data_IF_694727862849
#
_entry.id   IF_694727862849
#
_cell.length_a   1.000
_cell.length_b   1.000
_cell.length_c   1.000
_cell.angle_alpha   90.00
_cell.angle_beta   90.00
_cell.angle_gamma   90.00
#
_symmetry.space_group_name_H-M   'P 1'
#
loop_
_entity.id
_entity.type
_entity.pdbx_description
1 polymer ?
#
# COMPACT_ATOMS: atom_id res chain seq x y z
N UNK A 1 -3.32 -13.17 52.40
CA UNK A 1 -3.09 -13.96 51.48
C UNK A 1 -3.39 -12.90 50.19
N UNK A 2 -2.65 -12.74 49.73
CA UNK A 2 -2.81 -11.53 48.28
C UNK A 2 -3.66 -12.51 47.25
N UNK A 3 -4.86 -12.12 47.20
CA UNK A 3 -5.90 -12.42 46.08
C UNK A 3 -5.78 -12.00 44.70
N UNK A 4 -5.00 -11.21 44.68
CA UNK A 4 -4.43 -10.59 43.43
C UNK A 4 -3.26 -12.13 42.57
N UNK A 5 -3.00 -12.19 43.18
CA UNK A 5 -1.37 -13.16 42.51
C UNK A 5 -2.42 -14.32 42.06
N UNK A 6 -3.78 -14.82 42.47
CA UNK A 6 -4.20 -15.90 42.22
C UNK A 6 -4.85 -16.11 40.56
N UNK A 7 -5.07 -14.42 40.31
CA UNK A 7 -6.05 -14.17 39.30
C UNK A 7 -5.07 -14.17 38.41
N UNK A 8 -3.98 -13.09 38.69
CA UNK A 8 -3.27 -12.59 37.26
C UNK A 8 -2.18 -13.76 36.71
N UNK A 9 -1.73 -14.89 37.66
CA UNK A 9 -0.59 -15.90 36.95
C UNK A 9 -1.47 -16.88 35.95
N UNK A 10 -2.96 -16.69 35.99
CA UNK A 10 -3.88 -17.85 35.53
C UNK A 10 -3.58 -17.29 33.87
N UNK A 11 -3.75 -15.88 33.46
CA UNK A 11 -4.05 -14.89 32.86
C UNK A 11 -2.44 -14.45 32.04
N UNK A 12 -1.49 -14.37 33.12
CA UNK A 12 -0.05 -14.44 32.17
C UNK A 12 0.22 -15.77 31.41
N UNK A 13 -0.08 -17.45 32.40
CA UNK A 13 0.43 -18.13 31.12
C UNK A 13 -0.64 -18.64 30.04
N UNK A 14 -1.76 -18.36 30.20
CA UNK A 14 -2.92 -18.07 28.69
C UNK A 14 -2.39 -17.38 27.97
N UNK A 15 -1.90 -16.08 28.20
CA UNK A 15 -1.45 -15.02 27.05
C UNK A 15 -0.06 -15.57 26.44
N UNK A 16 0.83 -16.22 27.35
CA UNK A 16 2.22 -16.84 26.98
C UNK A 16 1.72 -17.73 26.12
N UNK A 17 0.42 -18.88 26.20
CA UNK A 17 0.21 -20.17 25.27
C UNK A 17 -0.23 -19.12 24.02
N UNK A 18 -1.41 -18.02 24.13
CA UNK A 18 -1.67 -17.84 22.91
C UNK A 18 -0.50 -17.36 22.25
N UNK A 19 0.50 -16.35 22.58
CA UNK A 19 1.34 -15.93 21.97
C UNK A 19 2.63 -17.11 21.39
N UNK A 20 2.57 -17.95 21.97
CA UNK A 20 3.37 -19.00 21.77
C UNK A 20 2.68 -19.65 20.40
N UNK A 21 1.52 -20.56 20.77
CA UNK A 21 0.38 -20.58 19.31
C UNK A 21 0.90 -19.84 18.22
N UNK A 22 0.62 -18.58 18.50
CA UNK A 22 0.51 -17.53 16.96
C UNK A 22 1.98 -17.62 16.64
N UNK A 23 3.06 -17.54 17.05
CA UNK A 23 4.30 -17.55 16.26
C UNK A 23 4.64 -19.07 15.86
N UNK A 24 4.13 -20.52 16.29
CA UNK A 24 3.66 -21.65 16.02
C UNK A 24 3.19 -21.96 14.12
N UNK A 25 1.93 -20.92 14.55
CA UNK A 25 0.70 -20.82 13.36
C UNK A 25 1.73 -20.00 12.72
N UNK A 26 2.12 -18.95 12.82
CA UNK A 26 2.93 -18.10 11.93
C UNK A 26 4.07 -19.26 11.12
N UNK A 27 5.13 -20.05 11.61
CA UNK A 27 6.02 -20.47 11.39
C UNK A 27 5.56 -22.02 10.18
N UNK A 28 4.29 -22.15 10.77
CA UNK A 28 3.52 -23.38 10.05
C UNK A 28 2.66 -22.45 8.74
N UNK A 29 2.56 -21.51 7.99
CA UNK A 29 1.70 -20.92 7.61
C UNK A 29 3.12 -21.19 6.09
N UNK A 30 2.54 -22.07 5.21
CA UNK A 30 2.96 -22.64 4.09
C UNK A 30 2.91 -21.04 2.90
N UNK A 31 3.96 -20.78 2.91
CA UNK A 31 4.19 -20.13 1.45
C UNK A 31 3.58 -20.20 1.08
N UNK A 32 2.42 -19.17 0.41
CA UNK A 32 1.61 -19.51 -1.39
C UNK A 32 2.62 -19.57 -2.52
N UNK A 33 2.87 -20.14 -3.32
CA UNK A 33 3.21 -19.54 -4.14
C UNK A 33 2.19 -19.53 -5.77
N UNK A 34 2.67 -18.32 -6.42
CA UNK A 34 1.97 -17.66 -7.18
C UNK A 34 3.30 -18.29 -8.99
N UNK A 35 2.28 -19.22 -9.78
CA UNK A 35 3.00 -19.95 -10.25
C UNK A 35 2.40 -19.12 -12.04
N UNK A 36 3.14 -18.91 -12.99
CA UNK A 36 2.55 -17.92 -13.98
C UNK A 36 1.87 -17.48 -14.35
N UNK A 37 2.12 -16.14 -13.28
CA UNK A 37 1.40 -15.10 -13.22
C UNK A 37 2.13 -13.78 -13.61
N UNK A 38 2.23 -13.11 -14.18
CA UNK A 38 2.49 -11.78 -14.25
C UNK A 38 1.66 -10.89 -13.46
N UNK A 39 2.62 -10.38 -12.16
CA UNK A 39 2.52 -9.45 -11.27
C UNK A 39 3.25 -7.82 -11.46
N UNK A 40 2.44 -6.88 -11.05
CA UNK A 40 2.95 -5.52 -11.58
C UNK A 40 2.91 -5.13 -10.08
N UNK A 41 4.27 -4.31 -9.50
CA UNK A 41 3.77 -3.84 -7.99
C UNK A 41 4.81 -2.65 -8.22
N UNK A 42 4.14 -1.83 -7.88
CA UNK A 42 4.28 -0.07 -7.69
C UNK A 42 4.93 -0.15 -6.51
N UNK A 43 6.06 0.90 -6.46
CA UNK A 43 6.98 1.12 -5.36
C UNK A 43 8.48 2.04 -5.72
N UNK A 44 8.83 2.55 -4.54
CA UNK A 44 10.51 2.37 -4.85
C UNK A 44 11.17 0.97 -4.92
N UNK A 45 12.07 1.64 -6.01
CA UNK A 45 13.01 0.07 -5.87
C UNK A 45 14.00 0.15 -4.58
N UNK A 46 14.07 0.52 -3.79
CA UNK A 46 14.63 0.07 -2.52
C UNK A 46 13.83 -0.84 -1.77
N UNK A 47 12.24 -1.11 -1.79
CA UNK A 47 11.52 -1.40 -1.26
C UNK A 47 11.31 -3.12 -1.71
N UNK A 48 11.80 -2.84 -2.86
CA UNK A 48 11.40 -4.66 -3.33
C UNK A 48 12.56 -5.80 -3.03
N UNK A 49 13.09 -5.48 -1.77
CA UNK A 49 14.43 -6.43 -1.42
C UNK A 49 15.61 -6.35 -2.23
N UNK A 50 16.47 -6.96 -1.78
CA UNK A 50 17.89 -7.62 -1.78
C UNK A 50 17.80 -9.31 -2.03
N UNK A 51 16.66 -9.39 -2.32
CA UNK A 51 16.69 -11.59 -2.19
C UNK A 51 17.26 -12.14 -3.32
N UNK A 52 17.39 -13.32 -3.46
CA UNK A 52 17.51 -14.04 -4.57
C UNK A 52 16.32 -14.51 -5.51
N UNK A 53 16.35 -13.65 -6.13
CA UNK A 53 15.11 -13.64 -7.11
C UNK A 53 15.16 -14.77 -8.04
N UNK A 54 14.37 -15.42 -8.26
CA UNK A 54 13.84 -16.94 -8.77
C UNK A 54 13.76 -16.54 -10.16
N UNK A 55 13.63 -14.94 -10.53
CA UNK A 55 12.98 -14.68 -11.87
C UNK A 55 13.67 -13.20 -12.04
N UNK A 56 14.41 -12.78 -13.08
CA UNK A 56 14.53 -11.41 -13.14
C UNK A 56 13.84 -10.38 -13.72
N UNK A 57 13.27 -9.51 -12.69
CA UNK A 57 11.95 -8.56 -12.97
C UNK A 57 12.30 -7.98 -14.19
N UNK A 58 11.46 -7.63 -14.61
CA UNK A 58 11.18 -6.36 -15.97
C UNK A 58 11.14 -5.08 -14.89
N UNK A 59 11.52 -4.02 -14.92
CA UNK A 59 11.33 -2.55 -14.85
C UNK A 59 11.13 -1.40 -15.29
N UNK A 60 9.75 -0.79 -15.06
CA UNK A 60 9.25 0.68 -15.97
C UNK A 60 9.83 1.87 -14.75
N UNK A 61 10.15 2.79 -15.10
CA UNK A 61 10.48 3.75 -14.44
C UNK A 61 9.31 5.23 -14.91
N UNK A 62 8.69 5.42 -13.78
CA UNK A 62 7.76 6.49 -14.26
C UNK A 62 7.55 7.38 -12.98
N UNK A 63 6.73 8.56 -12.80
CA UNK A 63 6.37 8.95 -11.44
C UNK A 63 4.91 8.98 -11.59
N UNK A 64 4.14 8.83 -10.64
CA UNK A 64 2.76 8.29 -10.25
C UNK A 64 1.76 9.45 -10.23
N UNK A 65 2.67 10.79 -9.44
CA UNK A 65 1.81 12.00 -9.85
C UNK A 65 2.15 12.59 -11.18
N UNK A 66 2.18 11.89 -12.41
CA UNK A 66 2.54 12.52 -13.85
C UNK A 66 1.41 11.33 -14.51
N UNK A 67 0.16 11.94 -14.28
CA UNK A 67 -0.89 10.94 -15.22
C UNK A 67 -0.39 10.41 -16.58
N UNK A 68 0.21 11.36 -17.44
CA UNK A 68 0.98 11.44 -18.59
C UNK A 68 1.68 10.12 -18.85
N UNK A 69 2.80 10.30 -17.94
CA UNK A 69 3.59 9.18 -17.77
C UNK A 69 3.07 7.85 -17.35
N UNK A 70 1.96 8.05 -16.36
CA UNK A 70 1.55 6.62 -15.84
C UNK A 70 0.65 5.95 -17.08
N UNK A 71 0.45 6.86 -17.84
CA UNK A 71 -0.61 6.21 -18.98
C UNK A 71 0.61 5.70 -19.78
N UNK A 72 1.68 6.48 -20.20
CA UNK A 72 2.61 5.49 -21.00
C UNK A 72 3.15 4.33 -20.57
N UNK A 73 3.63 4.46 -18.98
CA UNK A 73 4.09 3.24 -18.31
C UNK A 73 3.03 2.18 -18.26
N UNK A 74 1.65 2.12 -18.22
CA UNK A 74 0.95 0.61 -18.61
C UNK A 74 1.17 0.78 -20.06
N UNK A 75 0.73 1.57 -20.93
CA UNK A 75 1.33 0.84 -22.51
C UNK A 75 2.55 -0.51 -22.51
N UNK A 76 3.75 0.68 -22.08
CA UNK A 76 5.10 -0.18 -21.82
C UNK A 76 4.68 -2.13 -21.19
N UNK A 77 4.24 -1.64 -19.75
CA UNK A 77 3.71 -2.99 -19.40
C UNK A 77 3.44 -3.60 -19.93
N UNK A 78 2.25 -3.33 -20.57
CA UNK A 78 1.29 -4.57 -21.27
C UNK A 78 2.33 -5.13 -22.51
N UNK A 79 3.02 -4.30 -23.25
CA UNK A 79 3.99 -4.44 -23.93
C UNK A 79 4.92 -5.55 -23.82
N UNK A 80 5.46 -5.26 -22.11
CA UNK A 80 6.68 -6.00 -22.24
C UNK A 80 5.81 -7.71 -21.62
N UNK A 81 4.46 -7.49 -21.00
CA UNK A 81 3.97 -8.54 -20.26
C UNK A 81 2.96 -9.87 -21.07
N UNK A 82 2.91 -8.79 -21.86
CA UNK A 82 1.37 -9.22 -23.06
C UNK A 82 -0.16 -9.15 -22.05
N UNK A 83 0.07 -9.20 -20.94
CA UNK A 83 -0.74 -9.73 -19.72
C UNK A 83 -0.54 -8.70 -18.05
N UNK A 84 -1.62 -8.69 -17.14
CA UNK A 84 -1.41 -8.43 -15.73
C UNK A 84 -2.30 -9.13 -15.17
N UNK A 85 -1.62 -10.05 -14.91
CA UNK A 85 -2.72 -10.68 -13.51
C UNK A 85 -2.78 -10.50 -12.69
N UNK A 86 -2.20 -9.61 -11.84
CA UNK A 86 -1.87 -8.97 -10.64
C UNK A 86 -1.13 -7.57 -10.72
N UNK A 87 -2.10 -6.39 -9.97
CA UNK A 87 -1.76 -4.89 -9.86
C UNK A 87 -1.53 -5.09 -8.30
N UNK A 88 -0.08 -4.62 -7.85
CA UNK A 88 -0.18 -4.39 -6.17
C UNK A 88 0.29 -2.66 -6.70
N UNK A 89 -0.73 -1.55 -6.29
CA UNK A 89 -0.76 -0.31 -6.17
C UNK A 89 0.15 -0.32 -4.46
N UNK A 90 1.37 -0.15 -4.27
CA UNK A 90 1.87 0.02 -3.01
C UNK A 90 2.98 1.14 -2.88
N UNK A 91 3.12 1.98 -4.25
CA UNK A 91 3.64 3.08 -4.15
C UNK A 91 3.08 4.35 -3.09
N UNK A 92 3.12 5.19 -2.20
CA UNK A 92 2.73 6.00 -1.47
C UNK A 92 3.81 7.05 -0.85
N UNK A 93 3.57 8.08 -0.90
CA UNK A 93 3.90 9.58 0.12
C UNK A 93 3.82 9.83 1.49
N UNK A 94 4.12 9.65 2.66
CA UNK A 94 3.60 9.78 3.83
C UNK A 94 3.57 11.72 3.89
N UNK A 95 2.74 12.11 4.82
CA UNK A 95 2.98 13.35 5.46
C UNK A 95 2.77 13.48 7.25
N UNK A 96 3.27 14.48 7.26
CA UNK A 96 3.03 15.33 8.94
C UNK A 96 3.35 16.46 8.77
N UNK A 97 2.31 17.13 9.27
CA UNK A 97 2.55 18.80 9.54
C UNK A 97 1.27 19.08 10.08
N UNK A 98 1.09 20.24 10.34
CA UNK A 98 -0.47 21.37 11.39
C UNK A 98 -1.15 21.78 9.82
N UNK A 99 -2.65 21.14 10.20
CA UNK A 99 -3.48 22.02 9.19
C UNK A 99 -2.90 23.67 9.18
N UNK A 100 -2.95 24.31 9.88
CA UNK A 100 -3.20 25.77 9.79
C UNK A 100 -1.84 26.04 9.08
N UNK A 101 -0.88 25.65 9.09
CA UNK A 101 0.33 25.76 7.92
C UNK A 101 0.37 24.88 6.69
N UNK A 102 -0.08 23.92 6.56
CA UNK A 102 0.06 22.84 5.28
C UNK A 102 -0.33 23.46 4.12
N UNK A 103 0.45 24.00 3.30
CA UNK A 103 0.66 24.43 1.86
C UNK A 103 -0.77 23.47 0.67
N UNK A 104 -1.46 23.98 0.62
CA UNK A 104 -2.77 23.42 -0.55
C UNK A 104 -1.50 22.72 -2.04
N UNK A 105 -0.70 22.94 -2.16
CA UNK A 105 0.47 21.82 -3.33
C UNK A 105 0.89 20.94 -2.37
N UNK A 106 1.21 20.98 -1.47
CA UNK A 106 1.71 19.34 -0.50
C UNK A 106 -0.04 18.78 -0.72
N UNK A 107 -0.89 19.49 0.30
CA UNK A 107 -2.29 18.69 -0.39
C UNK A 107 -2.38 18.35 -1.21
N UNK A 108 -2.19 18.82 -2.71
CA UNK A 108 -2.60 18.08 -3.76
C UNK A 108 -1.54 17.17 -4.46
N UNK A 109 0.06 17.43 -3.90
CA UNK A 109 0.98 15.83 -4.15
C UNK A 109 0.70 15.04 -3.69
N UNK A 110 0.18 14.87 -2.49
CA UNK A 110 0.03 13.85 -1.37
C UNK A 110 -1.35 13.56 -2.19
N UNK A 111 -2.20 13.58 -2.25
CA UNK A 111 -3.65 13.10 -3.49
C UNK A 111 -3.05 12.67 -4.58
N UNK A 112 -2.23 13.38 -5.37
CA UNK A 112 -1.79 12.65 -7.12
C UNK A 112 -1.44 11.83 -6.62
N UNK A 113 -0.01 11.59 -5.59
CA UNK A 113 0.67 10.64 -5.22
C UNK A 113 -0.08 9.14 -4.87
N UNK A 114 -0.93 9.32 -3.98
CA UNK A 114 -1.54 8.20 -2.94
C UNK A 114 -3.01 8.11 -3.75
N UNK A 115 -3.45 8.91 -4.63
CA UNK A 115 -5.11 8.65 -4.74
C UNK A 115 -4.74 8.49 -6.67
N UNK A 116 -4.10 9.56 -7.09
CA UNK A 116 -4.59 9.81 -8.48
C UNK A 116 -4.17 8.79 -9.42
N UNK A 117 -2.51 8.92 -9.02
CA UNK A 117 -1.19 7.81 -9.78
C UNK A 117 -1.84 6.29 -9.90
N UNK A 118 -2.48 5.28 -8.79
CA UNK A 118 -2.87 4.64 -8.73
C UNK A 118 -4.33 3.91 -9.50
N UNK A 119 -5.36 4.88 -9.33
CA UNK A 119 -6.19 5.25 -9.75
C UNK A 119 -5.99 5.30 -11.36
N UNK A 120 -5.03 6.02 -11.90
CA UNK A 120 -4.76 5.93 -13.64
C UNK A 120 -4.43 4.51 -14.00
N UNK A 121 -3.21 4.25 -12.93
CA UNK A 121 -2.80 3.00 -13.39
C UNK A 121 -4.02 2.23 -13.38
N UNK A 122 -4.30 2.01 -12.33
CA UNK A 122 -5.22 0.52 -12.63
C UNK A 122 -6.39 0.67 -13.80
N UNK A 123 -7.32 2.21 -13.78
CA UNK A 123 -7.97 2.35 -14.81
C UNK A 123 -7.01 2.28 -16.34
N UNK A 124 -5.96 2.19 -16.35
CA UNK A 124 -5.46 2.30 -17.65
C UNK A 124 -5.13 0.48 -17.87
N UNK A 125 -4.92 -0.36 -16.71
CA UNK A 125 -4.32 -1.64 -17.17
C UNK A 125 -5.93 -2.54 -16.83
N UNK A 126 -6.77 -2.04 -16.39
CA UNK A 126 -8.37 -2.37 -16.14
C UNK A 126 -8.80 -3.44 -17.79
N UNK A 127 -8.63 -2.53 -18.66
CA UNK A 127 -9.09 -3.37 -20.08
C UNK A 127 -8.51 -4.58 -20.41
N UNK A 128 -7.22 -4.65 -20.48
CA UNK A 128 -6.28 -5.88 -20.59
C UNK A 128 -6.61 -7.15 -19.56
N UNK A 129 -7.41 -6.47 -18.46
CA UNK A 129 -7.84 -7.48 -17.15
C UNK A 129 -8.79 -8.00 -17.75
N UNK A 130 -10.13 -7.41 -17.72
CA UNK A 130 -11.37 -7.27 -18.29
C UNK A 130 -11.22 -8.42 -19.80
N UNK A 131 -10.37 -7.86 -20.78
CA UNK A 131 -10.55 -8.82 -21.65
C UNK A 131 -10.19 -10.30 -21.85
N UNK A 132 -9.09 -10.29 -20.77
CA UNK A 132 -8.60 -11.60 -20.23
C UNK A 132 -9.61 -12.30 -19.15
N UNK A 133 -10.42 -11.80 -18.75
CA UNK A 133 -11.52 -12.40 -17.94
C UNK A 133 -10.84 -12.80 -16.79
N UNK A 134 -9.76 -12.49 -15.86
CA UNK A 134 -8.89 -12.43 -15.06
C UNK A 134 -8.14 -11.45 -14.28
N UNK A 135 -8.21 -11.17 -13.22
CA UNK A 135 -7.28 -10.23 -12.18
C UNK A 135 -7.22 -9.86 -11.39
N UNK A 136 -6.49 -9.43 -10.50
CA UNK A 136 -6.63 -9.01 -8.81
C UNK A 136 -5.35 -7.95 -9.15
N UNK A 137 -6.63 -6.79 -8.47
CA UNK A 137 -6.19 -5.84 -8.19
C UNK A 137 -6.07 -5.47 -6.24
N UNK A 138 -4.66 -5.07 -5.74
CA UNK A 138 -4.35 -5.03 -4.75
C UNK A 138 -3.89 -3.64 -4.74
N UNK A 139 -4.90 -2.47 -3.27
CA UNK A 139 -4.30 -1.45 -2.67
C UNK A 139 -3.78 -1.40 -1.28
N UNK A 140 -2.89 -0.88 -1.48
CA UNK A 140 -1.98 -0.41 -0.28
C UNK A 140 -2.46 0.76 0.44
N UNK A 141 -3.62 0.69 1.24
CA UNK A 141 -4.74 1.56 2.27
C UNK A 141 -3.56 2.31 3.33
N UNK A 142 -4.04 2.83 4.21
CA UNK A 142 -3.76 2.52 6.19
C UNK A 142 -4.83 2.65 6.79
N UNK A 143 -4.63 2.23 7.81
CA UNK A 143 -5.83 2.60 9.39
C UNK A 143 -5.79 3.99 8.98
N UNK A 144 -5.17 4.61 8.56
CA UNK A 144 -5.75 6.24 8.50
C UNK A 144 -6.56 6.69 7.14
N UNK A 145 -6.99 5.25 5.96
CA UNK A 145 -8.09 5.37 5.46
C UNK A 145 -9.29 5.20 5.96
N UNK A 146 -9.32 5.05 7.29
CA UNK A 146 -10.42 4.25 7.90
C UNK A 146 -11.16 5.61 8.65
N UNK A 147 -10.03 6.34 9.50
CA UNK A 147 -9.73 7.15 10.56
C UNK A 147 -9.18 7.75 10.44
N UNK A 148 -8.98 9.38 11.28
CA UNK A 148 -7.84 10.03 10.97
C UNK A 148 -7.44 10.23 12.20
N UNK A 149 -6.34 11.03 11.99
CA UNK A 149 -5.37 11.34 12.98
C UNK A 149 -4.56 12.79 13.06
N UNK A 150 -4.57 13.30 14.20
CA UNK A 150 -3.78 14.95 13.76
C UNK A 150 -2.76 15.18 13.27
N UNK A 151 -2.17 15.69 12.42
CA UNK A 151 -0.98 16.19 11.99
C UNK A 151 -0.64 15.23 10.80
N UNK A 152 -1.89 14.89 10.16
CA UNK A 152 -1.83 13.53 9.24
C UNK A 152 -2.77 14.26 8.10
N UNK A 153 -3.40 15.25 7.76
CA UNK A 153 -4.69 15.63 7.41
C UNK A 153 -4.55 14.90 5.78
N UNK A 154 -3.99 15.67 4.92
CA UNK A 154 -3.28 15.53 3.76
C UNK A 154 -3.35 14.24 3.30
N UNK A 155 -2.63 13.12 4.04
CA UNK A 155 -2.02 11.84 3.99
C UNK A 155 -3.45 10.93 4.27
N UNK A 156 -4.30 10.98 5.46
CA UNK A 156 -5.21 10.49 5.94
C UNK A 156 -6.70 10.62 4.62
N UNK A 157 -6.75 11.65 4.33
CA UNK A 157 -7.55 12.37 3.16
C UNK A 157 -7.50 11.22 1.64
N UNK A 158 -6.39 11.74 1.31
CA UNK A 158 -5.77 10.87 0.53
C UNK A 158 -5.92 9.05 0.74
N UNK A 159 -5.86 8.38 1.76
CA UNK A 159 -6.34 6.86 2.03
C UNK A 159 -7.80 6.76 2.11
N UNK A 160 -7.92 7.43 2.79
CA UNK A 160 -9.58 7.61 2.41
C UNK A 160 -10.44 7.49 1.01
N UNK A 161 -9.13 8.35 0.31
CA UNK A 161 -10.10 8.31 -1.03
C UNK A 161 -9.84 7.39 -2.03
N UNK A 162 -8.47 6.33 -1.34
CA UNK A 162 -8.10 5.17 -2.35
C UNK A 162 -9.01 4.16 -1.40
N UNK A 163 -9.21 4.27 0.24
CA UNK A 163 -10.27 3.09 0.10
C UNK A 163 -11.47 3.30 -0.61
N UNK A 164 -12.41 4.30 -0.05
CA UNK A 164 -13.44 4.36 -0.78
C UNK A 164 -13.35 4.17 -2.71
N UNK A 165 -12.72 4.44 -3.39
CA UNK A 165 -12.51 4.32 -4.64
C UNK A 165 -12.38 2.54 -5.26
N UNK A 166 -11.35 2.25 -4.55
CA UNK A 166 -11.18 0.54 -4.42
C UNK A 166 -12.39 -0.15 -3.91
N UNK A 167 -12.89 0.01 -2.68
CA UNK A 167 -13.91 -0.88 -2.22
C UNK A 167 -15.42 -0.15 -3.68
N UNK A 168 -15.48 0.87 -4.19
CA UNK A 168 -16.30 0.77 -5.63
C UNK A 168 -15.96 -0.15 -6.55
N UNK A 169 -14.22 0.10 -7.06
CA UNK A 169 -13.99 -0.91 -7.80
C UNK A 169 -13.78 -2.01 -8.04
N UNK A 170 -14.09 -2.41 -6.04
CA UNK A 170 -14.39 -4.11 -6.23
C UNK A 170 -15.53 -4.56 -6.32
N UNK A 171 -16.60 -3.77 -6.02
CA UNK A 171 -17.86 -4.33 -6.55
C UNK A 171 -18.56 -3.76 -7.97
N UNK A 172 -18.02 -3.11 -8.90
CA UNK A 172 -18.23 -2.85 -10.04
C UNK A 172 -17.26 -3.99 -10.56
N UNK A 173 -16.46 -4.67 -10.38
CA UNK A 173 -15.27 -5.51 -11.22
C UNK A 173 -15.59 -7.00 -10.87
N UNK A 174 -16.39 -7.13 -10.11
CA UNK A 174 -16.95 -8.60 -10.21
C UNK A 174 -17.65 -9.57 -10.66
N UNK A 175 -18.26 -8.77 -12.04
CA UNK A 175 -19.21 -9.47 -13.06
C UNK A 175 -18.10 -9.53 -14.35
N UNK A 176 -16.68 -9.10 -14.03
CA UNK A 176 -15.48 -9.40 -14.89
C UNK A 176 -14.29 -10.14 -14.57
N UNK A 177 -15.03 -11.10 -13.42
CA UNK A 177 -14.11 -12.12 -12.51
C UNK A 177 -12.36 -11.30 -12.24
N UNK A 178 -12.59 -9.96 -11.90
CA UNK A 178 -11.47 -8.91 -11.55
C UNK A 178 -11.82 -9.34 -9.98
N UNK A 179 -11.01 -9.85 -8.93
CA UNK A 179 -10.88 -9.50 -7.14
C UNK A 179 -10.04 -8.35 -6.99
N UNK A 180 -10.06 -7.57 -5.98
CA UNK A 180 -9.76 -6.51 -5.32
C UNK A 180 -9.98 -6.72 -3.66
N UNK A 181 -8.71 -6.52 -3.43
CA UNK A 181 -8.20 -6.54 -2.12
C UNK A 181 -7.49 -4.86 -1.67
N UNK A 182 -8.13 -4.53 -0.54
CA UNK A 182 -7.45 -3.19 0.03
C UNK A 182 -6.74 -3.46 1.33
N UNK A 183 -5.52 -3.16 1.55
CA UNK A 183 -4.77 -3.67 2.77
C UNK A 183 -4.75 -2.30 3.65
N UNK A 184 -5.25 -2.31 4.62
CA UNK A 184 -5.05 -0.87 5.65
C UNK A 184 -4.13 -1.61 6.58
N UNK A 185 -2.80 -1.25 6.34
CA UNK A 185 -1.71 -1.34 7.57
C UNK A 185 -1.77 -0.32 8.85
N UNK A 186 -1.80 -0.94 9.91
CA UNK A 186 -1.28 -0.11 10.84
C UNK A 186 0.26 0.55 10.85
N UNK A 187 0.93 0.82 12.09
CA UNK A 187 2.04 1.26 12.06
C UNK A 187 2.93 -0.34 11.74
N UNK A 188 3.87 0.10 10.46
CA UNK A 188 4.83 -0.78 9.95
C UNK A 188 6.09 -0.15 10.34
N UNK A 189 7.27 -0.80 10.65
CA UNK A 189 8.65 -0.71 10.26
C UNK A 189 9.14 -0.43 9.25
N UNK A 190 9.07 0.52 8.63
CA UNK A 190 9.45 0.90 6.90
C UNK A 190 9.69 2.49 7.09
N UNK A 191 10.99 2.76 6.29
CA UNK A 191 10.91 4.26 6.10
C UNK A 191 10.69 5.20 5.62
N UNK A 192 8.98 4.51 5.39
CA UNK A 192 8.04 5.42 4.84
C UNK A 192 7.18 6.83 5.97
N UNK A 193 7.70 6.50 7.33
CA UNK A 193 7.23 7.40 8.44
C UNK A 193 8.64 8.65 8.20
N UNK A 194 10.37 8.23 8.01
CA UNK A 194 11.62 8.68 8.12
C UNK A 194 11.44 10.10 6.30
N UNK A 195 10.41 9.19 5.60
CA UNK A 195 10.31 10.18 4.05
C UNK A 195 9.28 10.84 3.92
N UNK A 196 8.46 11.54 5.51
CA UNK A 196 7.58 11.59 5.37
C UNK A 196 7.34 12.99 4.96
N UNK A 197 6.84 13.86 3.84
CA UNK A 197 6.52 15.34 3.65
C UNK A 197 6.11 16.18 4.42
N UNK A 198 6.40 17.15 5.10
CA UNK A 198 5.87 18.46 5.91
C UNK A 198 5.17 19.09 4.93
N UNK A 199 4.93 20.33 6.42
CA UNK A 199 4.17 21.37 5.96
C UNK A 199 4.25 22.13 4.44
N UNK A 200 5.20 22.40 4.26
CA UNK A 200 6.17 23.22 3.38
C UNK A 200 6.54 22.06 2.06
N UNK A 201 6.77 20.83 1.86
CA UNK A 201 6.94 19.92 1.07
C UNK A 201 8.25 19.21 1.15
N UNK A 202 8.67 19.75 2.40
CA UNK A 202 10.39 19.07 3.23
C UNK A 202 9.76 17.86 3.11
N UNK A 203 11.43 17.16 3.39
CA UNK A 203 11.30 15.76 4.09
C UNK A 203 11.49 15.98 5.76
N UNK A 204 10.55 15.32 6.29
CA UNK A 204 10.51 14.99 7.53
C UNK A 204 12.26 14.61 8.41
N UNK A 205 12.17 13.49 7.90
CA UNK A 205 13.90 13.14 7.97
C UNK A 205 15.24 14.07 7.68
N UNK A 206 14.47 14.86 6.76
CA UNK A 206 16.04 15.61 6.16
C UNK A 206 16.07 16.56 7.48
N UNK A 207 17.42 16.46 7.70
CA UNK A 207 18.32 16.88 9.03
C UNK A 207 18.28 18.90 9.09
N UNK A 208 17.47 19.36 10.19
CA UNK A 208 17.78 20.59 10.83
C UNK A 208 18.79 19.92 11.50
N UNK A 209 20.11 20.41 11.11
CA UNK A 209 21.10 20.90 11.32
C UNK A 209 21.01 21.91 12.00
N UNK A 210 21.21 22.50 13.23
CA UNK A 210 21.21 23.38 13.68
C UNK A 210 23.16 23.75 13.29
#
# INVERSE_FOLDING_TARGET
MDLTSWVILPFLIGSIGIYSLFKVLQKLRTSAYIQDAVVVITGATSGLGKGKYMYKPHTVIFDLSDVEAVTSAANEILHLAGKVDILINNAGISFRGNILNTEINVDRMIMDTNYFGPVALTKALLPSMIKNKRGHVVAISSIQGKISIPFRSAYSASKHATQAFFDCLRAEMVPYNIDVTVISPGYIQTNLSLNAVTEDGSKYGGTYLL
#
